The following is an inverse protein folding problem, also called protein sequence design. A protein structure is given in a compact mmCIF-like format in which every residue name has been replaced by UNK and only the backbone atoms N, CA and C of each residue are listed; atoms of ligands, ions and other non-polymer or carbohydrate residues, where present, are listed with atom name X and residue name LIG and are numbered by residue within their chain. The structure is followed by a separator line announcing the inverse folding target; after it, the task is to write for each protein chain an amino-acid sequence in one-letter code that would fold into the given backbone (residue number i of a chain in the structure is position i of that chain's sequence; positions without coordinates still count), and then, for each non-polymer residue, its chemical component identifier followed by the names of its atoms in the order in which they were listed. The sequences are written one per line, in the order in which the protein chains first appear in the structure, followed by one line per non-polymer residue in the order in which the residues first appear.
data_IF_165947503700
#
_entry.id   IF_165947503700
#
_cell.length_a   1.000
_cell.length_b   1.000
_cell.length_c   1.000
_cell.angle_alpha   90.00
_cell.angle_beta   90.00
_cell.angle_gamma   90.00
#
_symmetry.space_group_name_H-M   'P 1'
#
loop_
_entity.id
_entity.type
_entity.pdbx_description
1 polymer ?
#
# COMPACT_ATOMS: atom_id res chain seq x y z
N UNK A 1 -14.49 21.15 -45.42
CA UNK A 1 -13.88 21.06 -44.13
C UNK A 1 -14.10 19.98 -43.34
N UNK A 2 -12.80 18.69 -43.31
CA UNK A 2 -12.64 17.71 -43.51
C UNK A 2 -12.40 17.68 -41.70
N UNK A 3 -12.80 17.54 -40.79
CA UNK A 3 -12.05 16.97 -39.25
C UNK A 3 -11.08 15.93 -39.23
N UNK A 4 -9.85 16.81 -39.09
CA UNK A 4 -8.92 15.61 -38.85
C UNK A 4 -8.61 14.98 -37.66
N UNK A 5 -9.52 14.06 -37.09
CA UNK A 5 -9.22 13.57 -35.78
C UNK A 5 -7.70 12.88 -35.44
N UNK A 6 -7.21 13.19 -34.53
CA UNK A 6 -6.17 12.93 -34.37
C UNK A 6 -6.36 11.20 -33.36
N UNK A 7 -6.21 10.34 -34.01
CA UNK A 7 -6.19 8.54 -33.92
C UNK A 7 -5.40 8.58 -32.54
N UNK A 8 -4.25 8.87 -32.50
CA UNK A 8 -3.46 8.43 -31.22
C UNK A 8 -3.51 9.12 -29.97
N UNK A 9 -4.38 10.38 -29.90
CA UNK A 9 -5.17 10.97 -28.81
C UNK A 9 -6.16 10.03 -28.51
N UNK A 10 -7.18 9.50 -29.60
CA UNK A 10 -8.20 8.84 -29.47
C UNK A 10 -7.52 7.81 -28.68
N UNK A 11 -6.58 6.92 -29.46
CA UNK A 11 -6.14 5.62 -28.36
C UNK A 11 -5.79 6.00 -26.93
N UNK A 12 -4.90 6.53 -26.87
CA UNK A 12 -4.54 7.01 -25.94
C UNK A 12 -5.80 7.14 -24.38
N UNK A 13 -6.87 8.06 -24.71
CA UNK A 13 -7.95 8.26 -24.35
C UNK A 13 -8.69 6.48 -23.92
N UNK A 14 -8.83 5.93 -24.47
CA UNK A 14 -9.53 4.68 -24.69
C UNK A 14 -8.51 3.79 -23.50
N UNK A 15 -7.26 4.04 -23.65
CA UNK A 15 -6.51 2.82 -22.77
C UNK A 15 -6.57 3.81 -21.00
N UNK A 16 -6.29 4.96 -21.15
CA UNK A 16 -7.09 5.30 -19.87
C UNK A 16 -7.91 5.30 -19.41
N UNK A 17 -9.35 5.14 -20.01
CA UNK A 17 -10.67 5.17 -19.39
C UNK A 17 -10.80 3.02 -19.61
N UNK A 18 -9.65 2.63 -20.18
CA UNK A 18 -9.69 0.63 -19.32
C UNK A 18 -9.14 1.12 -18.57
N UNK A 19 -7.86 1.59 -18.05
CA UNK A 19 -7.06 1.39 -17.14
C UNK A 19 -7.87 1.98 -16.02
N UNK A 20 -8.49 3.08 -15.85
CA UNK A 20 -9.61 3.69 -14.67
C UNK A 20 -10.68 2.52 -14.53
N UNK A 21 -11.27 1.43 -15.73
CA UNK A 21 -12.63 0.82 -15.46
C UNK A 21 -11.72 -0.02 -14.66
N UNK A 22 -10.47 -0.25 -15.02
CA UNK A 22 -9.91 -1.81 -13.78
C UNK A 22 -9.36 -1.11 -12.69
N UNK A 23 -8.69 -0.05 -12.21
CA UNK A 23 -9.02 0.61 -11.14
C UNK A 23 -10.21 0.03 -10.22
N UNK A 24 -11.24 0.68 -11.08
CA UNK A 24 -11.92 0.69 -10.18
C UNK A 24 -13.00 -0.81 -9.77
N UNK A 25 -12.60 -1.51 -10.76
CA UNK A 25 -12.97 -3.31 -10.53
C UNK A 25 -12.10 -3.42 -9.19
N UNK A 26 -10.74 -3.04 -9.02
CA UNK A 26 -10.07 -3.58 -8.34
C UNK A 26 -10.55 -2.94 -6.26
N UNK A 27 -10.94 -1.73 -6.71
CA UNK A 27 -10.84 -1.14 -5.94
C UNK A 27 -12.18 -1.76 -4.85
N UNK A 28 -13.28 -2.65 -5.99
CA UNK A 28 -14.46 -2.90 -5.53
C UNK A 28 -14.08 -4.51 -5.30
N UNK A 29 -12.74 -5.12 -5.88
CA UNK A 29 -12.43 -6.27 -5.81
C UNK A 29 -11.86 -6.70 -4.38
N UNK A 30 -10.80 -5.97 -4.17
CA UNK A 30 -9.87 -5.66 -2.78
C UNK A 30 -10.16 -5.26 -1.62
N UNK A 31 -10.88 -3.72 -1.59
CA UNK A 31 -11.28 -3.42 -1.05
C UNK A 31 -10.54 -2.19 -0.62
N UNK A 32 -9.02 -2.39 -0.72
CA UNK A 32 -7.74 -1.79 -0.15
C UNK A 32 -7.43 -1.12 -1.45
N UNK A 33 -7.03 -0.19 -1.62
CA UNK A 33 -6.15 0.46 -2.69
C UNK A 33 -4.34 0.53 -2.02
N UNK A 34 -3.79 0.71 -3.41
CA UNK A 34 -2.33 0.10 -3.30
C UNK A 34 -1.38 1.15 -2.35
N UNK A 35 -1.84 2.26 -2.30
CA UNK A 35 -1.85 3.29 -1.09
C UNK A 35 -2.16 3.08 0.43
N UNK A 36 -3.20 2.67 0.49
CA UNK A 36 -3.58 2.47 1.60
C UNK A 36 -2.97 1.22 2.23
N UNK A 37 -2.20 0.15 1.50
CA UNK A 37 -1.85 -1.10 2.05
C UNK A 37 -0.71 -0.83 2.51
N UNK A 38 0.08 0.26 1.45
CA UNK A 38 1.64 0.74 2.15
C UNK A 38 1.52 1.51 3.27
N UNK A 39 0.47 2.07 3.55
CA UNK A 39 0.46 2.84 4.56
C UNK A 39 0.04 2.22 5.81
N UNK A 40 -0.69 1.00 5.50
CA UNK A 40 -1.01 0.13 6.91
C UNK A 40 0.24 -0.84 7.02
N UNK A 41 1.01 -1.14 5.74
CA UNK A 41 2.49 -1.86 6.16
C UNK A 41 3.25 -1.03 7.04
N UNK A 42 3.21 -0.01 6.83
CA UNK A 42 4.20 1.29 7.26
C UNK A 42 3.92 1.53 8.53
N UNK A 43 2.43 1.62 8.87
CA UNK A 43 2.12 2.07 10.41
C UNK A 43 2.43 0.04 11.04
N UNK A 44 1.83 -0.66 10.80
CA UNK A 44 2.30 -2.01 11.60
C UNK A 44 4.41 -2.23 11.39
N UNK A 45 4.63 -1.89 10.62
CA UNK A 45 6.34 -2.09 10.77
C UNK A 45 6.95 -0.77 11.80
N UNK A 46 5.91 0.32 11.73
CA UNK A 46 6.16 1.26 13.23
C UNK A 46 6.01 0.30 14.30
N UNK A 47 4.45 0.33 14.39
CA UNK A 47 4.16 -0.44 15.55
C UNK A 47 5.04 -1.62 16.12
N UNK A 48 5.73 -2.75 15.22
CA UNK A 48 6.30 -3.71 15.88
C UNK A 48 8.11 -2.92 16.11
N UNK A 49 8.62 -2.06 15.29
CA UNK A 49 9.70 -1.48 15.67
C UNK A 49 9.52 -0.56 17.01
N UNK A 50 8.10 -0.25 17.56
CA UNK A 50 8.12 0.31 18.53
C UNK A 50 7.79 -0.99 19.87
N UNK A 51 7.61 -1.95 19.68
CA UNK A 51 7.17 -3.05 20.49
C UNK A 51 8.94 -3.45 20.72
N UNK A 52 9.39 -3.80 19.57
CA UNK A 52 11.13 -4.62 19.42
C UNK A 52 11.44 -3.64 20.11
N UNK A 53 11.44 -2.40 20.16
CA UNK A 53 12.13 -1.39 20.97
C UNK A 53 12.14 -1.35 22.38
N UNK A 54 10.81 -1.86 23.15
CA UNK A 54 10.58 -1.92 24.23
C UNK A 54 10.31 -3.57 24.91
N UNK A 55 10.94 -4.43 24.25
CA UNK A 55 11.17 -5.54 24.36
C UNK A 55 12.80 -5.74 25.43
N UNK A 56 12.47 -5.85 26.78
CA UNK A 56 13.16 -6.26 27.49
C UNK A 56 13.55 -7.90 27.14
N UNK A 57 15.17 -8.08 26.41
CA UNK A 57 15.37 -9.40 26.49
C UNK A 57 14.81 -9.69 27.72
N UNK A 58 14.30 -11.12 27.66
CA UNK A 58 14.13 -11.78 28.87
C UNK A 58 15.08 -12.18 29.78
N UNK A 59 16.29 -12.38 28.82
CA UNK A 59 17.74 -12.36 29.60
C UNK A 59 17.89 -11.83 30.74
N UNK A 60 17.40 -10.32 30.88
CA UNK A 60 17.76 -9.17 32.02
C UNK A 60 17.15 -9.77 33.58
N UNK A 61 16.23 -10.08 33.15
CA UNK A 61 15.36 -10.92 34.39
C UNK A 61 15.76 -11.67 35.21
N UNK A 62 16.33 -12.40 34.56
CA UNK A 62 16.80 -13.58 35.47
C UNK A 62 18.23 -13.19 36.48
N UNK A 63 18.94 -12.16 36.13
CA UNK A 63 19.85 -11.74 36.37
C UNK A 63 20.14 -10.84 37.83
N UNK A 64 18.64 -10.64 37.80
CA UNK A 64 18.53 -9.82 39.82
C UNK A 64 17.97 -11.12 40.88
N UNK A 65 18.00 -12.00 40.16
CA UNK A 65 16.94 -12.92 41.16
C UNK A 65 18.14 -14.29 41.94
N UNK A 66 19.21 -13.49 42.14
CA UNK A 66 20.40 -13.98 42.64
C UNK A 66 20.62 -13.65 43.81
N UNK A 67 20.77 -14.39 45.04
CA UNK A 67 21.37 -13.26 46.39
C UNK A 67 22.89 -13.68 46.45
#
# INVERSE_FOLDING_TARGET
MGNVINLNRFRKRAEREASAKQADANRTKFGRTKAERSAEETRADKAKAHLDQHQLDQHQIDREEQP
#
